data_IF_309489522009
#
_entry.id   IF_309489522009
#
_cell.length_a   1.000
_cell.length_b   1.000
_cell.length_c   1.000
_cell.angle_alpha   90.00
_cell.angle_beta   90.00
_cell.angle_gamma   90.00
#
_symmetry.space_group_name_H-M   'P 1'
#
loop_
_entity.id
_entity.type
_entity.pdbx_description
1 polymer ?
#
# COMPACT_ATOMS: atom_id res chain seq x y z
N UNK A 1 22.13 -26.24 -18.25
CA UNK A 1 20.44 -26.43 -18.98
C UNK A 1 19.34 -25.98 -18.03
N UNK A 2 19.67 -26.85 -17.14
CA UNK A 2 18.47 -26.81 -15.76
C UNK A 2 17.96 -25.53 -15.25
N UNK A 3 19.50 -25.15 -15.38
CA UNK A 3 19.75 -23.34 -14.29
C UNK A 3 18.64 -22.64 -14.91
N UNK A 4 18.98 -22.44 -16.43
CA UNK A 4 18.40 -21.56 -17.53
C UNK A 4 16.99 -21.92 -17.75
N UNK A 5 16.48 -23.17 -17.56
CA UNK A 5 14.83 -23.34 -17.78
C UNK A 5 14.76 -23.04 -16.30
N UNK A 6 15.13 -23.26 -15.09
CA UNK A 6 14.37 -22.77 -14.06
C UNK A 6 14.34 -21.34 -13.56
N UNK A 7 15.03 -20.97 -14.14
CA UNK A 7 15.02 -19.23 -14.25
C UNK A 7 14.28 -18.35 -14.82
N UNK A 8 14.01 -19.09 -16.19
CA UNK A 8 13.29 -19.08 -17.59
C UNK A 8 11.75 -19.42 -17.00
N UNK A 9 11.58 -20.58 -16.05
CA UNK A 9 9.99 -20.62 -15.46
C UNK A 9 10.21 -19.81 -14.57
N UNK A 10 10.98 -19.06 -13.65
CA UNK A 10 10.51 -17.80 -12.47
C UNK A 10 9.85 -16.40 -13.33
N UNK A 11 10.84 -16.54 -13.83
CA UNK A 11 10.53 -14.93 -14.77
C UNK A 11 9.12 -15.09 -15.48
N UNK A 12 9.16 -16.32 -16.20
CA UNK A 12 7.62 -16.59 -16.69
C UNK A 12 6.24 -16.45 -15.58
N UNK A 13 6.76 -17.16 -14.97
CA UNK A 13 5.71 -16.63 -13.95
C UNK A 13 5.82 -15.20 -12.50
N UNK A 14 7.04 -14.73 -12.63
CA UNK A 14 6.58 -13.32 -12.26
C UNK A 14 5.96 -12.48 -13.14
N UNK A 15 6.05 -12.40 -14.62
CA UNK A 15 5.67 -12.05 -15.99
C UNK A 15 4.14 -11.82 -15.47
N UNK A 16 3.51 -13.62 -15.86
CA UNK A 16 2.33 -13.89 -16.28
C UNK A 16 1.79 -13.31 -14.40
N UNK A 17 2.44 -13.45 -13.53
CA UNK A 17 1.56 -12.76 -12.23
C UNK A 17 1.50 -11.19 -12.22
N UNK A 18 2.81 -10.53 -12.44
CA UNK A 18 2.76 -9.51 -12.57
C UNK A 18 2.19 -8.29 -13.39
N UNK A 19 1.73 -9.35 -14.63
CA UNK A 19 0.86 -8.61 -15.36
C UNK A 19 -0.83 -8.81 -15.61
N UNK A 20 -1.04 -10.10 -14.85
CA UNK A 20 -2.21 -9.84 -14.27
C UNK A 20 -2.59 -8.68 -13.53
N UNK A 21 -1.78 -8.35 -12.09
CA UNK A 21 -1.92 -7.56 -11.09
C UNK A 21 -1.92 -6.49 -12.24
N UNK A 22 -0.95 -5.94 -13.15
CA UNK A 22 -1.15 -4.50 -13.58
C UNK A 22 -2.54 -4.05 -14.75
N UNK A 23 -3.00 -5.17 -15.03
CA UNK A 23 -4.49 -5.45 -15.96
C UNK A 23 -5.35 -4.62 -14.49
N UNK A 24 -5.85 -5.39 -13.74
CA UNK A 24 -6.72 -5.07 -12.47
C UNK A 24 -5.96 -3.40 -12.14
N UNK A 25 -5.17 -3.08 -12.00
CA UNK A 25 -4.58 -1.67 -11.14
C UNK A 25 -4.69 -0.49 -12.64
N UNK A 26 -4.79 -1.12 -13.75
CA UNK A 26 -5.25 -0.41 -14.54
C UNK A 26 -6.49 0.01 -15.26
N UNK A 27 -7.20 -0.90 -14.66
CA UNK A 27 -8.75 -1.21 -14.52
C UNK A 27 -9.58 -0.28 -13.61
N UNK A 28 -8.78 -0.50 -12.09
CA UNK A 28 -9.09 0.88 -11.30
C UNK A 28 -8.39 2.35 -11.61
N UNK A 29 -7.45 2.41 -11.66
CA UNK A 29 -7.09 3.86 -12.37
C UNK A 29 -7.73 4.70 -13.47
N UNK A 30 -8.26 3.74 -14.34
CA UNK A 30 -9.38 3.63 -15.52
C UNK A 30 -10.84 4.76 -14.61
N UNK A 31 -11.71 3.92 -13.59
CA UNK A 31 -12.35 4.17 -12.39
C UNK A 31 -11.76 5.53 -11.74
N UNK A 32 -11.13 6.09 -11.76
CA UNK A 32 -10.26 7.40 -11.51
C UNK A 32 -9.89 6.89 -9.81
N UNK A 33 -9.43 5.36 -9.32
CA UNK A 33 -9.31 4.88 -8.28
C UNK A 33 -7.72 4.74 -8.27
N UNK A 34 -7.08 6.09 -7.60
CA UNK A 34 -5.70 5.95 -7.43
C UNK A 34 -5.18 5.76 -6.13
N UNK A 35 -3.72 5.17 -5.94
CA UNK A 35 -3.37 4.65 -5.48
C UNK A 35 -1.75 4.33 -4.77
N UNK A 36 -0.97 3.80 -3.90
CA UNK A 36 0.17 3.85 -3.71
C UNK A 36 0.70 3.16 -4.71
N UNK A 37 1.77 3.10 -5.35
CA UNK A 37 2.64 2.17 -6.09
C UNK A 37 2.99 1.21 -5.75
N UNK A 38 3.11 -0.18 -6.48
CA UNK A 38 3.14 -1.43 -5.50
C UNK A 38 4.86 -1.97 -5.77
N UNK A 39 5.25 -2.14 -4.41
CA UNK A 39 6.51 -2.66 -4.38
C UNK A 39 6.46 -3.93 -4.64
N UNK A 40 7.95 -4.72 -5.49
CA UNK A 40 7.94 -5.77 -5.71
C UNK A 40 8.26 -6.88 -3.96
N UNK A 41 7.60 -7.87 -4.55
CA UNK A 41 7.80 -9.07 -3.34
C UNK A 41 6.95 -8.58 -2.09
N UNK A 42 7.09 -7.78 -1.24
CA UNK A 42 6.57 -6.75 0.02
C UNK A 42 5.48 -6.07 -0.47
N UNK A 43 5.24 -5.87 -1.31
CA UNK A 43 4.21 -4.96 -1.74
C UNK A 43 4.24 -3.89 -0.72
N UNK A 44 3.56 -2.25 -0.20
CA UNK A 44 3.53 -1.24 0.84
C UNK A 44 3.80 -1.67 2.09
N UNK A 45 4.26 -3.15 2.38
CA UNK A 45 4.38 -3.29 3.86
C UNK A 45 5.83 -2.11 4.49
N UNK A 46 6.88 -2.10 3.89
CA UNK A 46 7.60 -0.94 4.18
C UNK A 46 7.36 0.07 4.22
N UNK A 47 6.80 0.87 3.73
CA UNK A 47 5.87 2.15 3.25
C UNK A 47 4.89 2.32 4.55
N UNK A 48 3.72 1.19 4.48
CA UNK A 48 3.25 1.40 6.18
C UNK A 48 4.00 1.17 7.13
N UNK A 49 5.15 0.33 7.52
CA UNK A 49 5.70 0.70 9.24
C UNK A 49 6.36 1.66 8.64
N UNK A 50 6.95 2.44 7.86
CA UNK A 50 7.71 3.95 7.89
C UNK A 50 6.25 4.97 8.15
N UNK A 51 5.27 4.59 8.04
CA UNK A 51 4.24 5.71 8.28
C UNK A 51 3.61 5.76 9.78
N UNK A 52 3.88 4.50 9.97
CA UNK A 52 3.33 3.88 11.21
C UNK A 52 3.88 4.33 12.67
N UNK A 53 5.46 4.15 11.83
CA UNK A 53 6.70 4.89 13.02
C UNK A 53 6.98 6.82 13.05
N UNK A 54 6.42 6.85 12.00
CA UNK A 54 6.01 8.39 11.82
C UNK A 54 5.04 8.62 12.74
N UNK A 55 4.10 8.22 13.16
CA UNK A 55 2.93 8.90 13.95
C UNK A 55 2.80 8.32 15.30
N UNK A 56 3.90 7.64 15.19
CA UNK A 56 3.81 6.74 16.73
C UNK A 56 5.33 7.79 17.39
N UNK A 57 5.86 8.45 16.88
CA UNK A 57 6.97 9.75 17.17
C UNK A 57 6.20 11.05 16.98
N UNK A 58 4.97 11.00 16.70
CA UNK A 58 4.11 12.45 16.99
C UNK A 58 3.83 12.72 18.28
N UNK A 59 3.64 13.67 18.83
CA UNK A 59 3.40 14.26 20.57
C UNK A 59 1.78 13.55 20.13
N UNK A 60 1.16 13.27 21.20
CA UNK A 60 -0.36 12.74 21.64
C UNK A 60 -1.04 13.90 21.42
N UNK A 61 -1.69 14.46 20.42
CA UNK A 61 -2.77 15.71 20.57
C UNK A 61 -3.50 15.46 21.54
N UNK A 62 -3.84 15.74 22.65
CA UNK A 62 -4.66 15.85 23.55
C UNK A 62 -6.01 16.18 23.53
N UNK A 63 -6.06 16.74 22.53
CA UNK A 63 -7.79 17.36 21.57
C UNK A 63 -7.91 16.47 20.92
N UNK A 64 -7.16 15.13 20.08
CA UNK A 64 -7.21 14.50 19.42
C UNK A 64 -7.94 13.15 20.15
N UNK A 65 -7.27 13.03 21.39
CA UNK A 65 -7.63 11.67 21.98
C UNK A 65 -9.32 11.98 22.57
N UNK A 66 -9.92 12.95 22.76
CA UNK A 66 -10.84 13.02 22.99
C UNK A 66 -11.98 12.70 21.75
N UNK A 67 -11.38 13.46 20.51
CA UNK A 67 -12.03 12.67 19.21
C UNK A 67 -12.29 11.15 18.94
N UNK A 68 -10.47 10.60 19.27
CA UNK A 68 -10.37 9.19 18.35
C UNK A 68 -11.42 8.63 19.46
N UNK A 69 -12.40 8.58 20.34
CA UNK A 69 -13.66 7.56 20.67
C UNK A 69 -14.25 7.53 19.41
N UNK A 70 -14.31 8.24 18.05
CA UNK A 70 -14.89 8.28 17.33
C UNK A 70 -14.30 7.62 16.10
N UNK A 71 -12.55 8.10 16.21
CA UNK A 71 -11.39 8.13 14.99
C UNK A 71 -10.58 6.95 15.41
N UNK A 72 -10.85 5.63 15.48
CA UNK A 72 -10.23 4.61 15.97
C UNK A 72 -9.66 4.06 14.82
N UNK A 73 -9.67 4.35 13.24
CA UNK A 73 -8.99 4.33 12.19
C UNK A 73 -7.69 4.57 12.22
N UNK A 74 -7.80 6.31 12.49
CA UNK A 74 -6.20 6.66 12.43
C UNK A 74 -5.57 6.34 12.70
N UNK A 75 -5.60 5.80 14.42
CA UNK A 75 -5.18 5.05 14.98
C UNK A 75 -3.98 3.76 14.60
N UNK A 76 -5.80 2.58 14.12
CA UNK A 76 -4.54 1.22 13.82
C UNK A 76 -4.38 1.40 12.48
N UNK A 77 -4.37 1.88 11.90
CA UNK A 77 -4.42 1.95 10.25
C UNK A 77 -3.94 3.52 9.40
N UNK A 78 -3.13 4.21 10.11
CA UNK A 78 -2.26 5.63 9.98
C UNK A 78 -2.02 5.79 8.20
N UNK A 79 -1.47 4.70 7.82
CA UNK A 79 -1.20 4.62 6.24
C UNK A 79 -2.50 4.74 5.40
N UNK A 80 -3.65 4.11 5.67
CA UNK A 80 -4.76 4.38 4.66
C UNK A 80 -5.46 5.59 5.15
N UNK A 81 -5.05 6.35 6.59
CA UNK A 81 -5.70 8.08 6.22
C UNK A 81 -4.57 8.67 5.48
N UNK A 82 -3.38 8.18 5.43
CA UNK A 82 -2.32 9.24 5.11
C UNK A 82 -2.59 8.50 3.22
N UNK A 83 -2.81 7.55 2.78
CA UNK A 83 -3.23 7.51 1.58
C UNK A 83 -5.03 7.87 1.09
N UNK A 84 -6.12 8.24 2.11
CA UNK A 84 -6.97 8.95 1.45
C UNK A 84 -7.23 10.13 1.58
N UNK A 85 -6.05 10.18 2.37
CA UNK A 85 -5.57 12.15 1.99
C UNK A 85 -4.95 12.48 0.78
N UNK A 86 -3.87 11.59 0.40
CA UNK A 86 -3.75 12.23 -0.99
C UNK A 86 -3.81 11.48 -2.14
N UNK A 87 -4.55 10.12 -2.15
CA UNK A 87 -5.59 9.79 -3.09
C UNK A 87 -6.54 9.42 -3.42
N UNK A 88 -7.48 10.11 -2.67
CA UNK A 88 -9.03 10.30 -2.45
C UNK A 88 -9.56 11.08 -3.34
N UNK A 89 -10.28 10.36 -3.65
CA UNK A 89 -11.05 11.32 -4.97
C UNK A 89 -12.19 12.04 -4.10
N UNK A 90 -11.49 13.72 -4.61
CA UNK A 90 -12.34 14.69 -4.23
C UNK A 90 -13.48 15.18 -4.94
#
# INVERSE_FOLDING_TARGET
>A
MAVVGLVGFFLHLYSTVWLKSERVRRNLRLQGIKGPAPSFLYGNLPEMQKIQQQQELKPPNLLAAEFVAHDYTSTLFPYFEHWRKQYGIH
#
